data_IF_244759614254
#
_entry.id   IF_244759614254
#
_cell.length_a   1.000
_cell.length_b   1.000
_cell.length_c   1.000
_cell.angle_alpha   90.00
_cell.angle_beta   90.00
_cell.angle_gamma   90.00
#
_symmetry.space_group_name_H-M   'P 1'
#
loop_
_entity.id
_entity.type
_entity.pdbx_description
1 polymer ?
#
# COMPACT_ATOMS: atom_id res chain seq x y z
N UNK A 1 -48.47 -4.68 54.84
CA UNK A 1 -47.49 -5.55 55.43
C UNK A 1 -46.84 -6.39 54.46
N UNK A 2 -45.57 -6.74 53.81
CA UNK A 2 -44.61 -6.30 54.52
C UNK A 2 -43.88 -6.96 53.25
N UNK A 3 -42.64 -5.91 52.90
CA UNK A 3 -41.39 -6.27 51.98
C UNK A 3 -40.61 -6.89 52.33
N UNK A 4 -39.60 -7.16 51.82
CA UNK A 4 -38.22 -7.23 51.87
C UNK A 4 -37.29 -7.31 50.29
N UNK A 5 -36.77 -6.27 49.74
CA UNK A 5 -35.19 -6.28 49.79
C UNK A 5 -34.86 -6.60 48.51
N UNK A 6 -34.41 -5.91 47.47
CA UNK A 6 -33.44 -5.90 46.35
C UNK A 6 -32.11 -6.32 47.01
N UNK A 7 -31.55 -7.16 46.82
CA UNK A 7 -30.01 -7.61 47.18
C UNK A 7 -29.37 -7.06 45.22
N UNK A 8 -28.60 -5.95 45.37
CA UNK A 8 -27.84 -5.77 44.63
C UNK A 8 -26.23 -6.30 44.68
N UNK A 9 -25.62 -6.34 44.18
CA UNK A 9 -24.23 -7.41 44.39
C UNK A 9 -23.33 -5.89 43.62
N UNK A 10 -22.92 -5.63 44.74
CA UNK A 10 -21.19 -4.78 44.35
C UNK A 10 -20.01 -5.22 44.32
N UNK A 11 -19.16 -5.67 43.37
CA UNK A 11 -17.98 -5.98 43.19
C UNK A 11 -17.13 -5.01 43.52
N UNK A 12 -16.71 -4.99 44.37
CA UNK A 12 -15.54 -4.41 44.93
C UNK A 12 -13.97 -4.31 44.28
N UNK A 13 -13.54 -3.95 43.27
CA UNK A 13 -12.54 -3.88 43.34
C UNK A 13 -11.79 -2.94 43.90
N UNK A 14 -10.40 -4.12 44.04
CA UNK A 14 -9.60 -3.57 45.25
C UNK A 14 -8.57 -2.31 44.81
N UNK A 15 -8.45 -1.47 45.24
CA UNK A 15 -7.25 -0.72 44.99
C UNK A 15 -5.89 -1.17 45.69
N UNK A 16 -4.89 -1.95 44.89
CA UNK A 16 -3.54 -1.94 45.59
C UNK A 16 -2.77 -0.38 46.01
N UNK A 17 -2.67 -0.04 46.98
CA UNK A 17 -2.07 1.17 47.28
C UNK A 17 -0.51 0.96 47.64
N UNK A 18 0.65 1.15 46.74
CA UNK A 18 2.27 1.50 46.85
C UNK A 18 2.75 2.61 47.55
N UNK A 19 2.45 3.11 48.48
CA UNK A 19 3.14 4.33 49.37
C UNK A 19 4.66 4.58 48.45
N UNK A 20 5.25 5.65 48.74
CA UNK A 20 6.88 5.84 48.21
C UNK A 20 7.62 6.06 49.53
N UNK A 21 9.00 5.57 48.76
CA UNK A 21 10.20 6.04 49.25
C UNK A 21 11.41 5.19 48.56
N UNK A 22 12.29 6.05 48.14
CA UNK A 22 13.49 5.21 47.32
C UNK A 22 13.91 5.79 46.36
N UNK A 23 14.45 7.23 46.13
CA UNK A 23 16.01 7.73 45.71
C UNK A 23 16.59 7.44 45.29
N UNK A 24 16.93 6.90 44.14
CA UNK A 24 18.55 6.20 43.43
C UNK A 24 19.03 7.28 42.72
N UNK A 25 19.32 7.86 42.66
CA UNK A 25 20.52 8.13 41.29
C UNK A 25 21.74 8.50 42.01
N UNK A 26 22.26 6.98 40.95
CA UNK A 26 23.84 6.98 40.74
C UNK A 26 23.92 7.46 39.12
N UNK A 27 24.97 8.30 39.33
CA UNK A 27 25.43 8.95 37.82
C UNK A 27 25.83 8.17 36.35
N UNK A 28 25.23 8.93 35.48
CA UNK A 28 25.36 7.93 34.01
C UNK A 28 26.89 7.42 33.97
N UNK A 29 27.35 6.75 33.65
CA UNK A 29 28.84 6.28 32.91
C UNK A 29 29.04 7.08 31.59
N UNK A 30 29.84 7.27 31.29
CA UNK A 30 30.39 8.45 30.12
C UNK A 30 30.33 7.75 28.80
N UNK A 31 29.86 8.34 28.06
CA UNK A 31 29.19 7.82 26.36
C UNK A 31 30.32 7.38 25.58
N UNK A 32 30.40 6.54 24.85
CA UNK A 32 31.53 6.26 23.92
C UNK A 32 31.68 6.88 23.05
N UNK A 33 32.86 7.57 22.55
CA UNK A 33 32.88 8.01 21.39
C UNK A 33 31.62 7.92 19.88
N UNK A 34 31.69 8.67 19.30
CA UNK A 34 31.21 8.13 17.90
C UNK A 34 31.14 7.36 16.96
N UNK A 35 31.20 6.09 16.90
CA UNK A 35 31.60 5.01 16.03
C UNK A 35 30.86 5.82 14.60
N UNK A 36 32.13 6.42 13.60
CA UNK A 36 31.78 6.86 12.27
C UNK A 36 31.73 5.51 11.94
N UNK A 37 30.51 5.15 11.35
CA UNK A 37 30.42 4.04 10.28
C UNK A 37 30.73 4.74 9.26
N UNK A 38 31.84 4.87 8.33
CA UNK A 38 31.44 4.46 6.86
C UNK A 38 30.40 3.89 6.22
N UNK A 39 29.12 4.53 5.85
CA UNK A 39 28.00 3.34 5.69
C UNK A 39 28.38 3.07 3.77
N UNK A 40 27.60 1.89 3.32
CA UNK A 40 27.34 1.80 1.97
C UNK A 40 27.37 2.27 1.20
N UNK A 41 27.08 4.23 1.71
CA UNK A 41 27.27 5.05 0.59
C UNK A 41 28.53 5.29 -0.27
N UNK A 42 29.75 5.19 0.13
CA UNK A 42 31.17 4.95 -0.14
C UNK A 42 30.82 4.41 -0.80
N UNK A 43 30.86 2.83 -0.84
CA UNK A 43 30.71 1.69 -2.16
C UNK A 43 29.65 2.04 -3.27
N UNK A 44 28.65 3.01 -3.22
CA UNK A 44 27.68 3.04 -4.05
C UNK A 44 28.14 4.57 -4.62
N UNK A 45 28.80 5.29 -3.84
CA UNK A 45 30.31 6.13 -4.63
C UNK A 45 30.67 6.21 -5.50
N UNK A 46 31.42 4.70 -5.59
CA UNK A 46 32.53 4.49 -6.07
C UNK A 46 32.07 3.47 -7.57
N UNK A 47 30.54 3.16 -7.56
CA UNK A 47 30.23 2.27 -8.35
C UNK A 47 29.52 3.46 -9.69
N UNK A 48 28.64 4.29 -8.93
CA UNK A 48 28.15 5.90 -10.07
C UNK A 48 29.42 6.41 -10.37
N UNK A 49 30.65 6.04 -9.91
CA UNK A 49 31.75 7.82 -10.25
C UNK A 49 32.33 6.72 -11.76
N UNK A 50 32.21 5.55 -12.10
CA UNK A 50 32.50 4.93 -12.90
C UNK A 50 31.48 3.85 -14.17
N UNK A 51 30.24 4.83 -14.49
CA UNK A 51 29.19 4.09 -15.00
C UNK A 51 29.07 3.86 -16.78
N UNK A 52 30.77 4.04 -16.98
CA UNK A 52 30.90 3.79 -18.29
C UNK A 52 31.28 2.64 -19.02
N UNK A 53 31.08 1.52 -18.33
CA UNK A 53 31.68 0.36 -18.62
C UNK A 53 30.28 -0.78 -18.29
N UNK A 54 28.91 -0.65 -18.12
CA UNK A 54 28.07 -1.35 -17.87
C UNK A 54 26.36 -0.93 -19.06
N UNK A 55 26.74 -0.11 -20.04
CA UNK A 55 25.49 0.69 -20.55
C UNK A 55 25.80 0.20 -21.67
N UNK A 56 25.06 -0.81 -22.72
CA UNK A 56 25.10 -1.38 -24.25
C UNK A 56 24.34 0.17 -25.03
N UNK A 57 25.17 0.41 -26.12
CA UNK A 57 24.63 1.13 -26.54
C UNK A 57 22.90 1.31 -27.23
N UNK A 58 22.34 1.69 -26.48
CA UNK A 58 20.92 1.58 -26.63
C UNK A 58 20.21 2.88 -27.33
N UNK A 59 20.67 2.93 -28.12
CA UNK A 59 19.69 3.81 -29.54
C UNK A 59 19.33 5.48 -28.93
N UNK A 60 19.96 6.21 -29.82
CA UNK A 60 19.21 7.61 -30.24
C UNK A 60 18.34 7.75 -31.08
N UNK A 61 17.50 8.69 -30.24
CA UNK A 61 16.30 9.01 -31.24
C UNK A 61 16.70 10.57 -31.28
N UNK A 62 16.61 11.49 -32.34
CA UNK A 62 17.42 12.60 -32.79
C UNK A 62 16.44 13.68 -32.48
N UNK A 63 17.48 14.88 -32.71
CA UNK A 63 17.20 16.27 -32.27
C UNK A 63 15.98 16.80 -33.05
N UNK A 64 14.59 17.35 -32.75
CA UNK A 64 14.16 18.64 -33.33
C UNK A 64 13.34 19.71 -32.90
N UNK A 65 14.62 20.73 -33.51
CA UNK A 65 14.37 21.97 -33.45
C UNK A 65 13.68 22.41 -32.26
N UNK A 66 13.72 23.56 -31.32
CA UNK A 66 13.10 24.74 -30.68
C UNK A 66 12.31 25.09 -29.53
N UNK A 67 12.53 25.36 -28.48
CA UNK A 67 12.98 27.21 -28.46
C UNK A 67 13.24 26.94 -26.73
N UNK A 68 14.62 27.96 -26.44
CA UNK A 68 14.36 28.41 -25.11
C UNK A 68 14.79 29.59 -24.95
N UNK A 69 13.79 29.88 -23.60
CA UNK A 69 14.72 30.91 -22.69
C UNK A 69 14.36 31.09 -21.46
N UNK A 70 15.23 31.26 -20.61
CA UNK A 70 15.90 31.36 -19.23
C UNK A 70 15.03 30.63 -17.89
N UNK A 71 15.81 30.56 -16.42
CA UNK A 71 15.34 29.64 -15.53
C UNK A 71 14.49 30.33 -14.45
N UNK A 72 13.52 29.37 -14.20
CA UNK A 72 12.32 29.63 -13.32
C UNK A 72 12.96 28.33 -12.18
N UNK A 73 12.80 29.24 -10.83
CA UNK A 73 13.32 28.40 -9.45
C UNK A 73 12.31 27.28 -9.51
N UNK A 74 13.07 26.10 -8.81
CA UNK A 74 12.45 24.63 -8.72
C UNK A 74 10.75 24.77 -7.29
N UNK A 75 9.88 24.46 -7.75
CA UNK A 75 9.04 24.63 -6.70
C UNK A 75 9.36 23.66 -5.38
N UNK A 76 9.52 23.24 -4.34
CA UNK A 76 9.32 22.72 -3.10
C UNK A 76 8.51 21.59 -3.59
N UNK A 77 9.65 20.27 -2.62
CA UNK A 77 8.58 18.62 -3.56
C UNK A 77 7.56 18.72 -2.83
N UNK A 78 6.36 18.81 -3.45
CA UNK A 78 5.12 18.08 -2.75
C UNK A 78 5.34 16.42 -2.75
N UNK A 79 5.28 16.12 -1.31
CA UNK A 79 5.13 14.38 -1.24
C UNK A 79 4.27 13.75 -2.40
N UNK A 80 4.66 12.43 -2.51
CA UNK A 80 3.77 11.69 -3.50
C UNK A 80 2.77 11.81 -3.51
N UNK A 81 1.85 12.36 -4.45
CA UNK A 81 0.30 12.31 -4.36
C UNK A 81 0.33 11.04 -5.16
N UNK A 82 -0.62 9.48 -4.29
CA UNK A 82 -0.92 8.66 -5.88
C UNK A 82 -0.79 9.19 -6.85
N UNK A 83 -0.27 8.60 -7.96
CA UNK A 83 -0.40 9.09 -9.17
C UNK A 83 -1.86 8.72 -9.82
N UNK A 84 -2.96 9.34 -10.34
CA UNK A 84 -3.62 9.11 -10.91
C UNK A 84 -2.97 7.76 -11.81
N UNK A 85 -3.44 6.81 -11.85
CA UNK A 85 -2.94 5.48 -12.81
C UNK A 85 -3.16 6.20 -14.44
N UNK A 86 -2.03 6.72 -14.79
CA UNK A 86 -2.71 6.76 -16.51
C UNK A 86 -3.22 5.85 -16.98
N UNK A 87 -4.74 5.92 -17.40
CA UNK A 87 -5.09 4.75 -18.04
C UNK A 87 -4.04 4.90 -19.43
N UNK A 88 -3.01 3.85 -19.42
CA UNK A 88 -2.08 3.61 -20.58
C UNK A 88 -3.28 3.55 -22.01
N UNK A 89 -3.26 4.24 -22.87
CA UNK A 89 -4.69 3.51 -23.86
C UNK A 89 -4.26 2.32 -23.63
N UNK A 90 -5.57 1.28 -23.42
CA UNK A 90 -5.86 0.40 -24.13
C UNK A 90 -5.40 -0.42 -25.33
N UNK A 91 -4.42 -1.32 -24.95
CA UNK A 91 -4.18 -1.54 -26.50
C UNK A 91 -5.44 -2.22 -27.23
N UNK A 92 -5.19 -2.12 -28.20
CA UNK A 92 -6.75 -2.16 -29.43
C UNK A 92 -7.03 -3.60 -28.82
N UNK A 93 -7.97 -4.25 -28.80
CA UNK A 93 -7.90 -5.87 -28.50
C UNK A 93 -7.39 -6.91 -29.16
N UNK A 94 -6.20 -7.48 -28.83
CA UNK A 94 -5.78 -7.74 -29.86
C UNK A 94 -6.73 -9.04 -30.61
N UNK A 95 -7.26 -9.42 -32.03
CA UNK A 95 -8.02 -9.68 -32.35
C UNK A 95 -7.32 -11.42 -31.83
N UNK A 96 -8.75 -11.69 -31.49
CA UNK A 96 -8.60 -13.75 -30.70
C UNK A 96 -7.20 -14.26 -31.87
N UNK A 97 -6.51 -14.25 -31.07
CA UNK A 97 -5.14 -16.01 -31.43
C UNK A 97 -6.03 -16.59 -31.29
N UNK A 98 -6.13 -17.91 -32.44
CA UNK A 98 -6.32 -19.66 -32.63
C UNK A 98 -5.86 -20.06 -31.72
N UNK A 99 -7.06 -20.70 -30.61
CA UNK A 99 -7.20 -20.94 -29.62
C UNK A 99 -5.97 -21.57 -29.25
N UNK A 100 -4.83 -21.83 -28.26
CA UNK A 100 -3.82 -22.78 -27.60
C UNK A 100 -5.04 -23.60 -26.89
N UNK A 101 -4.87 -24.51 -26.50
CA UNK A 101 -5.67 -25.34 -25.31
C UNK A 101 -5.07 -24.66 -24.20
N UNK A 102 -6.08 -24.13 -23.82
CA UNK A 102 -6.51 -23.08 -22.49
C UNK A 102 -6.20 -24.32 -21.44
N UNK A 103 -4.70 -24.40 -20.93
CA UNK A 103 -4.49 -25.47 -19.59
C UNK A 103 -4.49 -24.21 -18.76
N UNK A 104 -5.15 -24.85 -17.82
CA UNK A 104 -5.27 -24.18 -16.25
C UNK A 104 -4.73 -23.88 -15.88
N UNK A 105 -4.33 -22.63 -15.20
CA UNK A 105 -3.17 -21.85 -15.04
C UNK A 105 -3.26 -20.82 -13.28
N UNK A 106 -2.29 -20.65 -12.75
CA UNK A 106 -2.72 -19.20 -11.92
C UNK A 106 -1.81 -18.12 -12.62
N UNK A 107 -2.89 -17.41 -12.48
CA UNK A 107 -2.58 -15.98 -12.67
C UNK A 107 -2.72 -15.03 -11.68
N UNK A 108 -1.70 -14.53 -11.96
CA UNK A 108 -1.30 -12.73 -11.32
C UNK A 108 -1.87 -11.40 -11.55
N UNK A 109 -2.57 -10.70 -10.77
CA UNK A 109 -2.97 -9.62 -11.75
C UNK A 109 -3.50 -8.49 -10.00
N UNK A 110 -4.32 -7.57 -10.56
CA UNK A 110 -4.60 -6.97 -9.44
C UNK A 110 -6.31 -6.12 -9.73
N UNK A 111 -7.26 -7.17 -9.69
CA UNK A 111 -8.50 -6.88 -10.12
C UNK A 111 -9.35 -6.48 -8.71
N UNK A 112 -9.85 -5.18 -8.50
CA UNK A 112 -11.15 -5.28 -8.02
C UNK A 112 -12.18 -6.04 -7.83
N UNK A 113 -13.07 -6.30 -6.10
CA UNK A 113 -13.79 -7.55 -6.26
C UNK A 113 -15.08 -6.45 -6.28
N UNK A 114 -15.42 -6.19 -7.05
CA UNK A 114 -17.13 -5.83 -7.37
C UNK A 114 -17.65 -5.78 -6.22
N UNK A 115 -18.89 -5.17 -5.72
CA UNK A 115 -19.78 -4.94 -4.23
C UNK A 115 -21.30 -6.31 -5.20
N UNK A 116 -21.18 -6.87 -4.19
CA UNK A 116 -22.78 -7.92 -4.21
C UNK A 116 -23.72 -6.98 -3.64
N UNK A 117 -24.95 -7.89 -3.54
CA UNK A 117 -26.04 -7.00 -3.56
C UNK A 117 -26.14 -6.40 -1.55
N UNK A 118 -25.51 -7.09 -0.90
CA UNK A 118 -25.49 -7.35 0.43
C UNK A 118 -24.31 -5.82 0.43
N UNK A 119 -23.79 -5.35 -0.71
CA UNK A 119 -22.23 -4.50 -0.23
C UNK A 119 -21.24 -5.02 0.10
N UNK A 120 -20.80 -6.12 0.16
CA UNK A 120 -20.25 -7.62 0.29
C UNK A 120 -19.27 -7.12 -0.92
N UNK A 121 -17.79 -7.32 -0.74
CA UNK A 121 -17.11 -7.96 -2.41
C UNK A 121 -17.11 -8.73 -2.47
N UNK A 122 -17.27 -9.28 -3.53
CA UNK A 122 -17.71 -10.28 -4.59
C UNK A 122 -16.24 -10.43 -5.10
N UNK A 123 -15.40 -11.21 -3.88
CA UNK A 123 -14.21 -11.48 -4.80
C UNK A 123 -14.05 -12.82 -5.77
N UNK A 124 -15.33 -13.41 -5.99
CA UNK A 124 -15.64 -14.46 -6.84
C UNK A 124 -15.60 -14.03 -8.23
N UNK A 125 -16.12 -13.63 -8.22
CA UNK A 125 -16.82 -12.43 -9.70
C UNK A 125 -15.27 -12.06 -9.84
N UNK A 126 -14.98 -11.12 -8.83
CA UNK A 126 -13.11 -10.52 -9.20
C UNK A 126 -12.36 -11.45 -10.21
N UNK A 127 -12.16 -12.87 -9.37
CA UNK A 127 -11.63 -13.67 -9.94
C UNK A 127 -11.80 -14.15 -11.15
N UNK A 128 -13.01 -14.25 -11.73
CA UNK A 128 -13.62 -14.70 -13.13
C UNK A 128 -13.38 -13.18 -14.12
N UNK A 129 -13.32 -12.38 -12.92
CA UNK A 129 -12.77 -10.84 -14.13
C UNK A 129 -11.21 -11.26 -14.74
N UNK A 130 -10.85 -11.39 -14.00
CA UNK A 130 -9.32 -11.49 -13.99
C UNK A 130 -8.85 -12.47 -14.80
N UNK A 131 -9.52 -13.82 -14.76
CA UNK A 131 -9.35 -14.50 -15.75
C UNK A 131 -9.66 -14.64 -16.88
N UNK A 132 -10.83 -13.90 -17.16
CA UNK A 132 -11.75 -13.74 -18.67
C UNK A 132 -10.57 -12.62 -19.12
N UNK A 133 -10.03 -11.66 -18.33
CA UNK A 133 -8.88 -10.45 -19.12
C UNK A 133 -7.84 -11.61 -19.59
N UNK A 134 -7.68 -12.42 -19.58
CA UNK A 134 -6.49 -13.45 -19.97
C UNK A 134 -6.88 -14.51 -20.72
N UNK A 135 -8.19 -14.42 -21.24
CA UNK A 135 -8.82 -15.94 -22.06
C UNK A 135 -9.39 -16.99 -21.56
N UNK A 136 -9.33 -17.28 -20.37
CA UNK A 136 -9.48 -18.22 -19.48
C UNK A 136 -11.71 -17.70 -19.59
N UNK A 137 -12.37 -18.90 -19.34
CA UNK A 137 -13.88 -18.91 -19.48
C UNK A 137 -14.19 -18.64 -17.87
N UNK A 138 -13.98 -19.23 -16.54
CA UNK A 138 -13.70 -19.41 -15.39
C UNK A 138 -12.48 -18.65 -14.28
N UNK A 139 -13.27 -18.83 -13.34
CA UNK A 139 -11.79 -18.33 -12.61
C UNK A 139 -11.94 -18.42 -10.92
N UNK A 140 -11.20 -18.77 -10.16
CA UNK A 140 -11.16 -18.63 -8.34
C UNK A 140 -10.51 -17.95 -7.95
N UNK A 141 -10.79 -17.28 -7.04
CA UNK A 141 -9.73 -16.64 -6.62
C UNK A 141 -8.74 -17.53 -5.09
N UNK A 142 -7.75 -17.49 -5.02
CA UNK A 142 -6.50 -17.72 -4.85
C UNK A 142 -5.46 -17.06 -3.53
N UNK A 143 -5.60 -15.47 -3.90
CA UNK A 143 -5.32 -14.33 -2.88
C UNK A 143 -5.99 -13.30 -3.19
N UNK A 144 -6.54 -12.83 -2.07
CA UNK A 144 -7.07 -11.44 -1.75
C UNK A 144 -6.53 -10.23 -0.98
N UNK A 145 -6.37 -9.11 -1.62
CA UNK A 145 -5.73 -8.05 -1.05
C UNK A 145 -6.63 -6.86 -0.38
N UNK A 146 -6.32 -6.74 0.51
CA UNK A 146 -7.51 -5.47 1.01
C UNK A 146 -6.54 -4.00 1.59
N UNK A 147 -7.27 -3.21 0.93
CA UNK A 147 -6.36 -1.91 1.26
C UNK A 147 -7.44 -0.90 1.78
N UNK A 148 -7.22 0.02 2.80
CA UNK A 148 -8.21 1.16 3.10
C UNK A 148 -7.97 2.57 2.16
N UNK A 149 -9.10 2.81 1.43
CA UNK A 149 -8.73 4.41 0.81
C UNK A 149 -9.35 4.71 1.77
N UNK A 150 -8.59 6.04 2.24
CA UNK A 150 -9.27 7.20 3.10
C UNK A 150 -8.76 8.29 2.16
N UNK A 151 -9.94 9.50 2.45
CA UNK A 151 -10.19 10.49 1.90
C UNK A 151 -9.17 11.54 2.07
N UNK A 152 -8.84 12.34 1.45
CA UNK A 152 -7.86 13.61 2.02
C UNK A 152 -8.42 14.09 3.34
N UNK A 153 -10.08 14.18 3.74
CA UNK A 153 -10.28 14.82 4.40
C UNK A 153 -9.79 14.66 5.94
N UNK A 154 -9.15 13.40 6.35
CA UNK A 154 -8.36 12.87 7.40
C UNK A 154 -7.40 13.83 7.48
N UNK A 155 -6.47 13.72 7.05
CA UNK A 155 -5.52 14.52 6.79
C UNK A 155 -5.33 15.95 7.01
N UNK A 156 -6.60 16.76 7.56
CA UNK A 156 -6.70 18.05 8.08
C UNK A 156 -7.10 17.96 9.91
N UNK A 157 -5.94 18.80 9.89
CA UNK A 157 -5.86 18.35 11.39
C UNK A 157 -7.64 18.98 11.97
N UNK A 158 -7.25 18.67 13.32
CA UNK A 158 -8.68 18.99 14.34
C UNK A 158 -10.30 18.44 13.65
N UNK A 159 -9.72 17.70 12.69
CA UNK A 159 -11.15 16.97 12.45
C UNK A 159 -11.14 15.47 12.80
N UNK A 160 -12.52 15.25 13.61
CA UNK A 160 -12.69 13.91 14.08
C UNK A 160 -13.17 13.06 12.31
N UNK A 161 -12.66 12.12 12.83
CA UNK A 161 -12.79 10.69 11.90
C UNK A 161 -13.96 10.77 11.99
N UNK A 162 -14.43 10.51 10.70
CA UNK A 162 -16.19 9.99 10.07
C UNK A 162 -16.01 8.49 9.75
N UNK A 163 -16.86 7.62 10.11
CA UNK A 163 -17.62 6.44 9.22
C UNK A 163 -17.50 6.30 7.47
N UNK A 164 -17.35 7.37 6.87
CA UNK A 164 -17.68 7.45 5.39
C UNK A 164 -15.74 8.01 5.29
N UNK A 165 -15.28 8.25 6.02
CA UNK A 165 -13.71 8.99 5.87
C UNK A 165 -13.11 7.98 4.75
N UNK A 166 -12.78 7.08 5.19
CA UNK A 166 -12.12 5.96 4.54
C UNK A 166 -13.04 4.05 4.21
N UNK A 167 -13.03 3.78 2.89
CA UNK A 167 -13.92 2.64 2.84
C UNK A 167 -12.60 1.65 2.21
N UNK A 168 -12.78 0.43 2.69
CA UNK A 168 -12.04 -1.11 2.82
C UNK A 168 -12.64 -1.26 1.26
N UNK A 169 -11.27 -1.32 -0.13
CA UNK A 169 -11.65 -1.69 -0.85
C UNK A 169 -11.08 -3.38 -1.02
N UNK A 170 -11.10 -4.51 -1.97
CA UNK A 170 -10.64 -5.81 -1.66
C UNK A 170 -10.07 -6.11 -2.90
N UNK A 171 -8.92 -6.45 -3.33
CA UNK A 171 -8.75 -6.88 -4.55
C UNK A 171 -8.65 -8.94 -4.73
N UNK A 172 -8.83 -9.13 -5.92
CA UNK A 172 -7.95 -10.47 -6.40
C UNK A 172 -6.56 -10.17 -6.93
N UNK A 173 -5.59 -10.78 -6.23
CA UNK A 173 -4.04 -10.64 -6.57
C UNK A 173 -3.62 -11.79 -7.20
N UNK A 174 -4.32 -13.14 -7.02
CA UNK A 174 -3.92 -14.35 -7.96
C UNK A 174 -5.37 -15.36 -8.23
N UNK A 175 -5.78 -15.83 -8.91
CA UNK A 175 -6.67 -16.69 -9.53
C UNK A 175 -5.69 -18.09 -10.05
N UNK A 176 -6.44 -19.07 -10.02
CA UNK A 176 -6.71 -20.21 -10.68
C UNK A 176 -7.97 -20.02 -12.05
N UNK A 177 -7.20 -20.42 -13.16
CA UNK A 177 -7.89 -19.39 -14.22
C UNK A 177 -7.98 -21.00 -14.73
N UNK A 178 -8.89 -21.41 -15.40
CA UNK A 178 -9.67 -22.42 -16.75
C UNK A 178 -10.35 -22.38 -17.84
#
# INVERSE_FOLDING_TARGET
>A
MTAPLLIRAAVAIMFAAAGPAGAQTSPPPPEPPPRENPGLVNEIGKLLTNPSSLLPDFAKPDRSKTDMPAPEAPPASQPPQPQPQQAAPSPPPSAPSPAAPTIPAMVNGRQVCPASANGAPDCAAGAVILCRAKGYRDGRSLAIDATEKCSAKLLIPGRARQPDDCRTENFVTRAWCQ
#
